data_IF_995946172625
#
_entry.id   IF_995946172625
#
_cell.length_a   1.000
_cell.length_b   1.000
_cell.length_c   1.000
_cell.angle_alpha   90.00
_cell.angle_beta   90.00
_cell.angle_gamma   90.00
#
_symmetry.space_group_name_H-M   'P 1'
#
loop_
_entity.id
_entity.type
_entity.pdbx_description
1 polymer ?
#
# COMPACT_ATOMS: atom_id res chain seq x y z
N UNK A 1 -36.03 -3.09 -11.60
CA UNK A 1 -36.66 -2.49 -12.87
C UNK A 1 -36.51 -1.25 -12.40
N UNK A 2 -36.28 -0.42 -13.46
CA UNK A 2 -36.23 1.03 -13.65
C UNK A 2 -37.51 1.87 -13.37
N UNK A 3 -37.76 2.63 -12.49
CA UNK A 3 -38.54 3.25 -12.74
C UNK A 3 -39.80 3.65 -14.19
N UNK A 4 -40.75 3.08 -14.74
CA UNK A 4 -41.33 3.71 -15.64
C UNK A 4 -41.66 5.13 -15.85
N UNK A 5 -41.34 5.74 -17.02
CA UNK A 5 -41.67 7.49 -16.67
C UNK A 5 -43.12 7.81 -17.04
N UNK A 6 -43.62 6.72 -17.90
CA UNK A 6 -44.80 6.84 -18.37
C UNK A 6 -45.91 6.28 -17.61
N UNK A 7 -46.83 7.21 -17.52
CA UNK A 7 -48.09 6.71 -16.26
C UNK A 7 -49.46 6.19 -17.40
N UNK A 8 -49.76 5.40 -17.24
CA UNK A 8 -51.23 5.02 -17.83
C UNK A 8 -52.25 5.55 -17.59
N UNK A 9 -52.88 6.17 -17.58
CA UNK A 9 -54.33 6.52 -16.68
C UNK A 9 -55.25 7.39 -18.13
N UNK A 10 -56.38 7.73 -17.45
CA UNK A 10 -57.54 8.25 -19.17
C UNK A 10 -56.75 9.97 -19.66
N UNK A 11 -56.33 10.68 -18.41
CA UNK A 11 -55.94 11.90 -19.72
C UNK A 11 -54.58 11.80 -20.58
N UNK A 12 -53.46 10.64 -20.17
CA UNK A 12 -52.58 10.29 -20.63
C UNK A 12 -52.59 10.04 -21.61
N UNK A 13 -54.05 9.10 -21.58
CA UNK A 13 -54.28 8.16 -22.83
C UNK A 13 -54.94 9.08 -23.86
N UNK A 14 -55.95 10.16 -23.77
CA UNK A 14 -56.28 11.01 -24.17
C UNK A 14 -55.50 11.90 -25.06
N UNK A 15 -54.65 12.51 -24.38
CA UNK A 15 -53.14 13.15 -24.62
C UNK A 15 -52.79 12.55 -26.18
N UNK A 16 -52.22 11.36 -25.72
CA UNK A 16 -51.77 10.85 -27.14
C UNK A 16 -52.14 10.53 -27.84
N UNK A 17 -54.09 9.73 -27.62
CA UNK A 17 -54.81 9.34 -28.73
C UNK A 17 -54.94 10.95 -29.55
N UNK A 18 -55.18 12.22 -28.91
CA UNK A 18 -55.21 13.22 -29.60
C UNK A 18 -53.94 13.51 -30.02
N UNK A 19 -52.76 13.34 -29.86
CA UNK A 19 -51.54 13.50 -30.75
C UNK A 19 -51.65 12.63 -31.89
N UNK A 20 -51.95 11.14 -31.60
CA UNK A 20 -51.72 10.50 -33.01
C UNK A 20 -52.80 11.07 -34.10
N UNK A 21 -53.79 11.33 -33.52
CA UNK A 21 -54.60 11.91 -34.37
C UNK A 21 -54.79 12.65 -35.66
N UNK A 22 -53.90 13.84 -34.64
CA UNK A 22 -53.74 15.34 -35.24
C UNK A 22 -51.96 15.29 -35.71
N UNK A 23 -51.46 14.25 -35.43
CA UNK A 23 -50.01 14.09 -36.29
C UNK A 23 -50.64 13.41 -37.32
N UNK A 24 -51.72 13.04 -37.59
CA UNK A 24 -52.26 12.07 -38.79
C UNK A 24 -52.96 12.81 -40.07
N UNK A 25 -53.66 13.97 -38.91
CA UNK A 25 -54.56 14.83 -39.63
C UNK A 25 -54.18 15.67 -41.36
N UNK A 26 -52.79 15.91 -41.36
CA UNK A 26 -52.34 16.93 -42.85
C UNK A 26 -52.08 15.79 -43.38
N UNK A 27 -50.86 14.60 -43.26
CA UNK A 27 -51.06 13.71 -44.21
C UNK A 27 -50.35 12.36 -43.77
N UNK A 28 -50.57 10.85 -44.80
CA UNK A 28 -50.19 9.72 -43.88
C UNK A 28 -48.79 9.51 -43.06
N UNK A 29 -48.00 9.39 -41.95
CA UNK A 29 -46.97 9.57 -41.69
C UNK A 29 -46.74 7.60 -41.11
N UNK A 30 -45.29 7.19 -41.05
CA UNK A 30 -45.16 6.17 -40.61
C UNK A 30 -45.64 6.04 -38.91
N UNK A 31 -46.30 5.35 -38.68
CA UNK A 31 -47.01 5.18 -37.26
C UNK A 31 -46.14 4.78 -36.07
N UNK A 32 -44.57 4.13 -36.26
CA UNK A 32 -43.55 4.43 -35.16
C UNK A 32 -42.80 5.78 -35.61
N UNK A 33 -42.59 6.69 -36.31
CA UNK A 33 -42.11 8.32 -36.45
C UNK A 33 -43.52 8.76 -35.44
N UNK A 34 -44.58 8.50 -35.50
CA UNK A 34 -45.94 9.38 -34.65
C UNK A 34 -45.37 8.90 -33.04
N UNK A 35 -44.93 7.76 -32.42
CA UNK A 35 -44.63 7.14 -31.18
C UNK A 35 -43.58 7.46 -30.99
N UNK A 36 -42.43 7.81 -31.44
CA UNK A 36 -40.86 8.52 -31.33
C UNK A 36 -41.00 10.04 -31.42
N UNK A 37 -41.78 10.58 -32.08
CA UNK A 37 -42.50 12.03 -31.91
C UNK A 37 -42.73 12.45 -30.75
N UNK A 38 -43.77 12.12 -29.85
CA UNK A 38 -44.11 11.62 -28.41
C UNK A 38 -43.42 11.68 -27.59
N UNK A 39 -42.45 10.76 -27.98
CA UNK A 39 -41.54 10.59 -26.66
C UNK A 39 -40.47 11.60 -27.05
N UNK A 40 -40.37 11.99 -27.49
CA UNK A 40 -39.20 13.17 -27.51
C UNK A 40 -40.08 14.50 -26.91
N UNK A 41 -41.21 14.38 -27.51
CA UNK A 41 -41.56 16.02 -27.17
C UNK A 41 -42.51 15.38 -25.08
N UNK A 42 -42.54 14.31 -24.96
CA UNK A 42 -43.01 14.38 -23.38
C UNK A 42 -42.06 13.83 -22.96
N UNK A 43 -40.32 13.70 -22.72
CA UNK A 43 -39.26 12.98 -22.98
C UNK A 43 -39.22 11.92 -22.02
N UNK A 44 -40.36 11.20 -22.18
CA UNK A 44 -40.70 10.23 -22.13
C UNK A 44 -39.59 8.83 -21.97
N UNK A 45 -38.55 8.79 -23.02
CA UNK A 45 -37.66 8.34 -23.18
C UNK A 45 -38.32 6.48 -24.36
N UNK A 46 -37.24 6.02 -23.90
CA UNK A 46 -37.46 4.44 -24.02
C UNK A 46 -37.84 3.84 -22.94
N UNK A 47 -39.67 3.99 -22.85
CA UNK A 47 -40.31 3.35 -21.93
C UNK A 47 -40.69 1.91 -22.48
N UNK A 48 -40.89 0.68 -21.68
CA UNK A 48 -41.38 -0.33 -22.17
C UNK A 48 -42.91 -0.46 -22.35
N UNK A 49 -43.45 0.53 -21.15
CA UNK A 49 -44.93 0.32 -21.02
C UNK A 49 -45.55 1.33 -22.20
N UNK A 50 -44.48 2.69 -22.49
CA UNK A 50 -45.40 3.50 -23.35
C UNK A 50 -45.40 2.53 -24.56
N UNK A 51 -44.03 2.19 -25.03
CA UNK A 51 -44.70 1.06 -26.52
C UNK A 51 -45.68 0.44 -26.47
N UNK A 52 -45.84 -0.46 -25.61
CA UNK A 52 -47.01 -1.20 -25.08
C UNK A 52 -48.43 -0.77 -25.44
N UNK A 53 -48.59 0.78 -24.36
CA UNK A 53 -49.73 0.97 -24.95
C UNK A 53 -49.82 2.08 -25.95
N UNK A 54 -49.34 2.19 -26.73
CA UNK A 54 -48.87 3.10 -27.89
C UNK A 54 -49.60 2.01 -28.92
N UNK A 55 -48.68 0.76 -28.97
CA UNK A 55 -48.88 0.01 -29.86
C UNK A 55 -50.38 -1.19 -30.07
N UNK A 56 -51.10 -0.95 -28.59
CA UNK A 56 -52.53 -1.09 -28.20
C UNK A 56 -53.36 0.22 -28.49
N UNK A 57 -53.15 0.92 -28.50
CA UNK A 57 -53.89 2.32 -28.44
C UNK A 57 -53.72 1.87 -30.37
N UNK A 58 -52.62 1.93 -31.02
CA UNK A 58 -52.35 1.95 -32.18
C UNK A 58 -53.57 0.89 -33.11
N UNK A 59 -53.44 -0.27 -32.69
CA UNK A 59 -54.16 -1.33 -33.32
C UNK A 59 -55.73 -0.99 -32.78
N UNK A 60 -55.83 -0.40 -31.61
CA UNK A 60 -57.90 -0.10 -30.68
C UNK A 60 -58.13 0.86 -31.74
N UNK A 61 -57.57 1.95 -32.45
CA UNK A 61 -57.55 2.64 -33.51
C UNK A 61 -57.80 2.24 -34.97
N UNK A 62 -57.23 1.63 -34.93
CA UNK A 62 -57.51 0.79 -36.19
C UNK A 62 -58.65 -0.21 -36.33
N UNK A 63 -58.89 -0.81 -35.01
CA UNK A 63 -60.06 -1.73 -35.33
C UNK A 63 -61.28 -0.57 -34.54
N UNK A 64 -61.28 0.23 -34.53
CA UNK A 64 -62.28 1.32 -34.45
C UNK A 64 -62.72 2.03 -35.29
N UNK A 65 -61.47 2.11 -36.78
CA UNK A 65 -61.45 2.61 -38.05
C UNK A 65 -61.59 4.48 -38.25
N UNK A 66 -60.45 4.82 -37.10
CA UNK A 66 -59.75 5.82 -36.88
C UNK A 66 -59.04 5.81 -37.58
N UNK A 67 -57.83 5.03 -38.19
CA UNK A 67 -56.20 5.22 -38.43
C UNK A 67 -57.09 4.15 -39.70
N UNK A 68 -56.20 4.60 -40.97
CA UNK A 68 -56.14 3.39 -41.99
C UNK A 68 -55.38 1.84 -41.61
N UNK A 69 -55.49 1.13 -41.92
CA UNK A 69 -54.80 -0.15 -41.92
C UNK A 69 -53.74 -0.08 -42.51
N UNK A 70 -52.10 -0.42 -42.07
CA UNK A 70 -51.17 -0.62 -42.48
C UNK A 70 -50.94 -1.09 -43.96
N UNK A 71 -50.54 -1.06 -45.20
CA UNK A 71 -50.04 -1.40 -46.25
C UNK A 71 -48.71 -2.08 -45.61
N UNK A 72 -48.92 -3.31 -44.88
CA UNK A 72 -47.71 -4.46 -44.76
C UNK A 72 -46.36 -3.73 -44.59
N UNK A 73 -46.05 -3.82 -43.01
CA UNK A 73 -44.20 -3.39 -42.51
C UNK A 73 -44.64 -2.48 -41.43
N UNK A 74 -43.17 -2.32 -40.41
CA UNK A 74 -43.06 -1.01 -39.43
C UNK A 74 -43.06 0.23 -40.43
N UNK A 75 -42.58 0.45 -41.33
CA UNK A 75 -42.21 1.53 -42.51
C UNK A 75 -43.67 1.66 -42.77
N UNK A 76 -45.01 1.04 -42.75
CA UNK A 76 -46.31 1.56 -43.27
C UNK A 76 -46.51 2.64 -42.91
N UNK A 77 -46.79 3.90 -43.90
CA UNK A 77 -47.80 4.82 -43.68
C UNK A 77 -49.32 4.73 -43.29
N UNK A 78 -49.46 4.94 -42.58
CA UNK A 78 -50.96 5.26 -42.15
C UNK A 78 -51.75 6.81 -41.94
N UNK A 79 -52.55 6.77 -42.86
CA UNK A 79 -53.45 8.40 -42.89
C UNK A 79 -54.49 8.42 -41.88
N UNK A 80 -55.29 9.27 -41.12
CA UNK A 80 -56.59 9.58 -40.73
C UNK A 80 -57.99 8.94 -41.93
N UNK A 81 -58.72 8.28 -41.23
CA UNK A 81 -59.64 8.62 -42.11
C UNK A 81 -60.96 9.07 -41.78
N UNK A 82 -61.91 9.17 -42.11
CA UNK A 82 -63.33 10.39 -42.20
C UNK A 82 -63.71 9.98 -40.16
N UNK A 83 -63.87 8.82 -40.11
CA UNK A 83 -64.47 8.61 -38.71
C UNK A 83 -63.21 9.40 -37.53
N UNK A 84 -61.85 8.99 -38.39
CA UNK A 84 -60.60 9.43 -37.17
C UNK A 84 -60.66 10.74 -37.05
N UNK A 85 -61.21 11.68 -38.24
CA UNK A 85 -61.70 13.25 -38.24
C UNK A 85 -62.78 13.45 -37.86
N UNK A 86 -63.78 12.82 -37.45
CA UNK A 86 -64.72 13.17 -36.70
C UNK A 86 -64.85 13.49 -35.38
N UNK A 87 -63.80 12.02 -34.82
CA UNK A 87 -63.29 11.95 -33.11
C UNK A 87 -62.31 13.20 -32.58
N UNK A 88 -61.57 14.09 -33.55
CA UNK A 88 -60.39 15.20 -33.44
C UNK A 88 -61.71 15.74 -33.04
N UNK A 89 -62.59 16.00 -33.54
CA UNK A 89 -63.67 17.01 -33.32
C UNK A 89 -64.25 17.01 -32.13
N UNK A 90 -64.99 15.15 -32.18
CA UNK A 90 -65.78 15.17 -31.17
C UNK A 90 -65.06 13.90 -30.22
N UNK A 91 -64.29 14.22 -29.18
CA UNK A 91 -63.36 13.49 -28.56
C UNK A 91 -64.07 12.64 -27.75
N UNK A 92 -65.53 12.10 -27.28
CA UNK A 92 -65.83 11.58 -26.64
C UNK A 92 -66.32 10.02 -27.21
N UNK A 93 -65.43 9.71 -28.30
CA UNK A 93 -65.23 8.47 -28.37
C UNK A 93 -63.69 7.57 -28.02
N UNK A 94 -62.85 8.82 -27.74
CA UNK A 94 -61.69 8.49 -26.58
C UNK A 94 -61.46 8.45 -25.64
N UNK A 95 -63.08 8.74 -24.92
CA UNK A 95 -63.08 8.07 -23.37
C UNK A 95 -63.97 6.96 -23.41
N UNK A 96 -64.42 6.53 -24.63
CA UNK A 96 -65.31 5.30 -24.76
C UNK A 96 -63.78 4.29 -25.03
N UNK A 97 -63.07 4.00 -25.92
CA UNK A 97 -61.96 3.27 -25.84
C UNK A 97 -61.28 2.91 -24.85
N UNK A 98 -61.11 4.78 -24.02
CA UNK A 98 -60.00 3.95 -22.64
C UNK A 98 -61.08 3.21 -21.25
N UNK A 99 -62.32 3.14 -21.59
CA UNK A 99 -63.62 2.33 -20.64
C UNK A 99 -63.22 0.89 -21.36
N UNK A 100 -63.38 0.58 -22.43
CA UNK A 100 -63.34 -0.61 -22.97
C UNK A 100 -62.62 -1.15 -23.27
N UNK A 101 -61.14 -0.59 -23.65
CA UNK A 101 -59.68 -1.47 -24.37
C UNK A 101 -58.70 -1.28 -22.57
N UNK A 102 -58.65 -0.08 -22.18
CA UNK A 102 -57.47 0.40 -21.09
C UNK A 102 -57.94 0.10 -19.56
N UNK A 103 -59.26 0.26 -19.20
CA UNK A 103 -59.61 0.82 -17.68
C UNK A 103 -59.14 -0.53 -16.96
N UNK A 104 -59.34 -1.66 -17.87
CA UNK A 104 -59.05 -3.19 -16.59
C UNK A 104 -57.49 -3.41 -17.07
N UNK A 105 -57.20 -3.13 -17.80
CA UNK A 105 -55.33 -2.96 -17.85
C UNK A 105 -55.13 -2.27 -16.96
N UNK A 106 -55.33 -0.65 -16.51
CA UNK A 106 -54.59 -0.07 -15.84
C UNK A 106 -54.87 -0.64 -14.12
N UNK A 107 -56.20 -1.20 -14.04
CA UNK A 107 -56.16 -1.77 -12.54
C UNK A 107 -55.72 -3.19 -12.51
N UNK A 108 -55.03 -4.20 -13.45
CA UNK A 108 -54.10 -4.72 -13.68
C UNK A 108 -52.27 -4.46 -13.04
N UNK A 109 -52.25 -3.50 -13.76
CA UNK A 109 -50.53 -2.83 -13.75
C UNK A 109 -50.64 -2.27 -12.57
N UNK A 110 -52.18 -1.72 -11.96
CA UNK A 110 -51.59 -1.00 -10.44
C UNK A 110 -51.72 -2.05 -9.53
N UNK A 111 -52.55 -3.61 -9.51
CA UNK A 111 -52.41 -4.47 -8.31
C UNK A 111 -51.21 -5.21 -8.80
N UNK A 112 -50.55 -5.64 -9.47
CA UNK A 112 -49.36 -6.17 -9.39
C UNK A 112 -48.05 -5.51 -9.14
N UNK A 113 -48.27 -3.88 -9.20
CA UNK A 113 -47.36 -2.65 -8.73
C UNK A 113 -47.66 -2.59 -7.35
N UNK A 114 -49.07 -2.75 -6.84
CA UNK A 114 -49.23 -2.91 -5.16
C UNK A 114 -48.68 -4.02 -4.33
N UNK A 115 -48.88 -5.40 -5.27
CA UNK A 115 -48.24 -6.60 -4.78
C UNK A 115 -46.65 -6.38 -4.84
N UNK A 116 -46.03 -6.22 -5.82
CA UNK A 116 -44.54 -5.86 -5.83
C UNK A 116 -44.06 -5.28 -4.47
N UNK A 117 -44.66 -3.80 -4.37
CA UNK A 117 -44.41 -3.07 -3.07
C UNK A 117 -44.33 -3.59 -1.73
N UNK A 118 -45.49 -4.51 -2.02
CA UNK A 118 -45.47 -5.04 -0.66
C UNK A 118 -44.80 -6.10 0.05
N UNK A 119 -44.31 -7.13 -1.62
CA UNK A 119 -42.84 -7.40 -1.16
C UNK A 119 -42.01 -7.47 -0.95
N UNK A 120 -41.75 -5.91 -1.48
CA UNK A 120 -40.28 -5.26 -1.39
C UNK A 120 -40.32 -4.89 -0.25
N UNK A 121 -41.57 -4.49 0.51
CA UNK A 121 -41.54 -4.11 2.15
C UNK A 121 -41.29 -5.01 2.93
N UNK A 122 -41.29 -6.26 2.57
CA UNK A 122 -41.15 -7.77 3.29
C UNK A 122 -39.94 -8.25 3.17
N UNK A 123 -39.68 -7.61 2.15
CA UNK A 123 -37.99 -8.11 1.97
C UNK A 123 -37.13 -7.27 2.83
N UNK A 124 -37.35 -5.92 2.92
CA UNK A 124 -36.60 -4.89 3.46
C UNK A 124 -36.95 -4.83 4.86
N UNK A 125 -37.74 -5.10 5.49
CA UNK A 125 -38.50 -5.39 6.91
C UNK A 125 -37.59 -7.06 7.46
N UNK A 126 -37.08 -7.60 6.75
CA UNK A 126 -36.47 -9.19 6.88
C UNK A 126 -34.76 -8.53 6.80
N UNK A 127 -34.52 -7.94 5.84
CA UNK A 127 -33.23 -7.24 6.02
C UNK A 127 -32.81 -6.27 7.03
N UNK A 128 -33.89 -5.41 7.51
CA UNK A 128 -33.51 -4.43 8.72
C UNK A 128 -33.09 -5.66 10.25
N UNK A 129 -33.98 -6.79 10.06
CA UNK A 129 -34.38 -7.57 11.12
C UNK A 129 -33.07 -8.45 11.76
N UNK A 130 -32.33 -8.50 9.95
CA UNK A 130 -31.28 -9.28 10.00
C UNK A 130 -29.78 -8.81 10.01
N UNK A 131 -29.57 -7.45 9.72
CA UNK A 131 -28.64 -6.28 10.67
C UNK A 131 -28.67 -6.36 11.46
N UNK A 132 -29.74 -6.05 12.30
CA UNK A 132 -29.84 -5.34 14.11
C UNK A 132 -29.57 -6.57 14.73
N UNK A 133 -29.87 -8.50 14.26
CA UNK A 133 -29.39 -9.01 15.05
C UNK A 133 -28.29 -9.35 14.73
N UNK A 134 -27.40 -8.59 13.57
CA UNK A 134 -26.25 -9.09 13.56
C UNK A 134 -25.44 -8.32 14.56
N UNK A 135 -25.42 -6.59 14.16
CA UNK A 135 -25.34 -5.68 15.06
C UNK A 135 -24.97 -6.07 16.69
N UNK A 136 -26.12 -6.36 16.74
CA UNK A 136 -26.39 -7.27 18.35
C UNK A 136 -25.48 -7.68 18.88
N UNK A 137 -25.15 -8.78 18.09
CA UNK A 137 -23.88 -10.15 18.56
C UNK A 137 -22.79 -9.46 18.49
N UNK A 138 -22.09 -8.67 16.81
CA UNK A 138 -21.00 -8.12 16.97
C UNK A 138 -21.02 -7.05 18.29
N UNK A 139 -21.96 -6.40 18.80
CA UNK A 139 -21.97 -5.33 20.00
C UNK A 139 -21.58 -6.56 20.99
N UNK A 140 -22.16 -7.53 21.20
CA UNK A 140 -22.15 -8.58 22.75
C UNK A 140 -21.03 -8.68 22.58
N UNK A 141 -20.30 -8.88 21.37
CA UNK A 141 -18.77 -9.53 21.07
C UNK A 141 -17.54 -8.63 21.66
N UNK A 142 -17.87 -7.65 20.95
CA UNK A 142 -16.61 -6.74 20.98
C UNK A 142 -16.85 -5.90 22.81
N UNK A 143 -18.84 -6.14 23.49
CA UNK A 143 -18.20 -5.89 24.68
C UNK A 143 -17.65 -7.35 26.04
N UNK A 144 -17.45 -8.28 25.72
CA UNK A 144 -16.77 -9.22 26.04
C UNK A 144 -14.88 -9.38 25.31
N UNK A 145 -14.98 -8.95 24.52
CA UNK A 145 -13.67 -8.38 23.99
C UNK A 145 -12.88 -7.68 25.21
N UNK A 146 -13.47 -6.71 25.03
CA UNK A 146 -13.12 -5.53 26.07
C UNK A 146 -12.98 -6.24 27.39
N UNK A 147 -14.30 -6.41 28.12
CA UNK A 147 -14.16 -7.31 29.38
C UNK A 147 -12.65 -8.25 29.51
N UNK A 148 -13.05 -8.87 28.45
CA UNK A 148 -11.36 -9.86 28.70
C UNK A 148 -9.97 -9.01 28.29
N UNK A 149 -9.98 -7.93 27.88
CA UNK A 149 -9.28 -7.19 27.48
C UNK A 149 -8.99 -6.30 28.78
N UNK A 150 -9.49 -5.53 29.63
CA UNK A 150 -9.89 -4.72 30.38
C UNK A 150 -8.98 -6.07 31.78
N UNK A 151 -9.71 -7.64 32.04
CA UNK A 151 -9.10 -8.29 33.30
C UNK A 151 -7.86 -8.78 32.54
N UNK A 152 -7.19 -8.88 31.29
CA UNK A 152 -5.99 -9.07 30.88
C UNK A 152 -4.85 -7.90 31.50
N UNK A 153 -5.55 -6.56 31.14
CA UNK A 153 -4.39 -5.57 31.58
C UNK A 153 -4.36 -5.41 32.76
N UNK A 154 -5.55 -5.37 33.67
CA UNK A 154 -5.48 -5.38 35.36
C UNK A 154 -4.61 -6.50 35.81
N UNK A 155 -4.66 -7.75 35.26
CA UNK A 155 -3.70 -8.56 35.62
C UNK A 155 -1.94 -8.36 35.06
N UNK A 156 -2.13 -8.59 34.03
CA UNK A 156 -0.43 -7.44 33.72
C UNK A 156 -0.16 -6.67 34.71
N UNK A 157 -0.94 -5.54 34.50
CA UNK A 157 -0.67 -4.28 35.31
C UNK A 157 -0.27 -4.91 37.22
N UNK A 158 -0.78 -5.87 37.60
CA UNK A 158 -0.58 -6.13 38.98
C UNK A 158 0.62 -7.46 38.67
N UNK A 159 0.80 -7.85 37.51
CA UNK A 159 2.12 -8.85 37.69
C UNK A 159 3.22 -8.05 37.04
N UNK A 160 3.01 -6.85 36.28
CA UNK A 160 4.01 -6.10 35.94
C UNK A 160 4.58 -5.05 37.70
N UNK A 161 3.70 -4.67 38.01
CA UNK A 161 3.81 -3.74 39.51
C UNK A 161 4.36 -4.50 40.53
N UNK A 162 4.33 -5.83 40.69
CA UNK A 162 5.08 -6.70 41.33
C UNK A 162 6.90 -7.31 40.97
N UNK A 163 6.65 -7.26 39.41
CA UNK A 163 8.12 -7.49 38.80
C UNK A 163 8.84 -6.14 38.61
N UNK A 164 8.17 -5.01 38.29
CA UNK A 164 8.86 -3.47 38.98
C UNK A 164 9.77 -3.42 39.99
N UNK A 165 9.42 -4.03 41.34
CA UNK A 165 9.95 -3.87 42.65
C UNK A 165 10.95 -4.87 42.59
N UNK A 166 10.93 -6.20 42.04
CA UNK A 166 11.46 -7.00 42.16
C UNK A 166 12.81 -6.95 40.72
N UNK A 167 12.74 -6.33 39.89
CA UNK A 167 13.49 -5.39 38.57
C UNK A 167 14.13 -4.40 38.40
N UNK A 168 14.18 -3.49 40.10
CA UNK A 168 14.74 -2.76 40.26
C UNK A 168 15.92 -3.07 41.08
N UNK A 169 15.89 -4.46 42.31
CA UNK A 169 16.50 -4.73 42.72
C UNK A 169 17.68 -5.74 41.75
N UNK A 170 16.95 -6.61 40.42
CA UNK A 170 17.84 -6.88 39.77
C UNK A 170 18.80 -5.81 38.63
N UNK A 171 18.29 -4.96 38.28
CA UNK A 171 18.76 -3.96 37.31
C UNK A 171 20.29 -3.64 38.19
N UNK A 172 20.07 -3.20 39.85
CA UNK A 172 21.32 -2.55 40.19
C UNK A 172 22.49 -3.31 40.49
N UNK A 173 22.15 -4.56 40.48
CA UNK A 173 22.52 -5.58 40.71
C UNK A 173 23.52 -6.57 38.76
N UNK A 174 22.45 -6.55 38.27
CA UNK A 174 23.26 -6.45 36.58
C UNK A 174 24.37 -5.52 36.49
N UNK A 175 24.39 -4.13 36.44
CA UNK A 175 24.89 -3.01 36.10
C UNK A 175 26.57 -3.77 37.14
N UNK A 176 26.59 -3.88 38.09
CA UNK A 176 28.24 -4.54 38.64
C UNK A 176 28.51 -5.47 38.12
N UNK A 177 27.92 -6.09 37.18
CA UNK A 177 28.41 -7.42 36.84
C UNK A 177 29.22 -7.51 35.45
N UNK A 178 30.61 -8.14 35.01
CA UNK A 178 30.39 -8.36 33.96
C UNK A 178 30.21 -8.84 32.68
N UNK A 179 30.48 -9.10 31.41
CA UNK A 179 30.00 -9.46 29.98
C UNK A 179 29.66 -11.19 30.71
N UNK A 180 30.47 -11.51 31.08
CA UNK A 180 30.64 -12.75 30.74
C UNK A 180 29.56 -13.55 32.41
N UNK A 181 29.75 -12.85 32.93
CA UNK A 181 28.98 -13.36 34.26
C UNK A 181 27.40 -13.42 33.81
N UNK A 182 27.09 -12.00 33.16
CA UNK A 182 26.15 -11.83 32.44
C UNK A 182 25.32 -13.20 31.46
N UNK A 183 26.38 -13.67 30.69
CA UNK A 183 25.89 -14.35 29.87
C UNK A 183 25.85 -15.82 30.78
N UNK A 184 26.79 -15.99 31.37
CA UNK A 184 26.40 -17.13 31.91
C UNK A 184 24.59 -16.82 33.24
N UNK A 185 24.39 -16.04 33.21
CA UNK A 185 23.29 -15.50 33.97
C UNK A 185 22.29 -15.92 32.58
N UNK A 186 22.12 -15.34 31.27
CA UNK A 186 21.41 -15.82 30.38
C UNK A 186 21.43 -17.06 30.12
N UNK A 187 21.96 -18.05 29.99
CA UNK A 187 22.07 -19.19 29.55
C UNK A 187 21.51 -20.18 30.77
N UNK A 188 21.64 -20.13 31.46
CA UNK A 188 21.07 -20.22 33.20
C UNK A 188 19.66 -20.59 33.50
N UNK A 189 19.13 -19.01 32.79
CA UNK A 189 17.76 -18.95 32.53
C UNK A 189 17.18 -19.32 31.71
N UNK A 190 17.40 -18.92 30.31
CA UNK A 190 17.19 -19.21 28.95
C UNK A 190 16.83 -21.11 29.14
N UNK A 191 17.43 -21.73 29.51
CA UNK A 191 17.19 -23.48 30.01
C UNK A 191 16.34 -23.48 31.03
N UNK A 192 16.13 -22.95 32.24
CA UNK A 192 15.22 -23.25 33.09
C UNK A 192 14.17 -22.71 32.64
N UNK A 193 13.68 -21.53 32.23
CA UNK A 193 12.73 -21.39 31.12
C UNK A 193 11.83 -22.05 30.16
N UNK A 194 12.80 -22.80 29.47
CA UNK A 194 12.31 -23.97 28.49
C UNK A 194 11.96 -24.85 28.86
N UNK A 195 12.04 -25.31 30.65
CA UNK A 195 12.33 -26.81 31.66
C UNK A 195 11.02 -26.65 32.69
N UNK A 196 10.42 -24.57 32.31
CA UNK A 196 9.39 -24.75 32.92
C UNK A 196 8.20 -24.03 33.05
N UNK A 197 6.90 -24.18 33.66
CA UNK A 197 5.71 -23.41 32.88
C UNK A 197 4.93 -22.73 34.18
N UNK A 198 4.26 -21.44 33.57
CA UNK A 198 3.33 -20.52 34.63
C UNK A 198 4.72 -20.06 34.90
N UNK A 199 4.32 -18.90 36.22
CA UNK A 199 4.92 -18.22 37.03
C UNK A 199 6.31 -18.34 37.06
N UNK A 200 7.01 -19.73 37.68
CA UNK A 200 8.09 -19.86 37.63
C UNK A 200 8.94 -19.70 36.03
N UNK A 201 8.10 -20.01 34.72
CA UNK A 201 8.67 -19.77 33.42
C UNK A 201 9.17 -18.10 33.33
N UNK A 202 7.92 -17.66 33.91
CA UNK A 202 7.77 -15.84 33.45
C UNK A 202 9.11 -15.76 34.59
N UNK A 203 9.25 -15.81 35.73
CA UNK A 203 10.48 -14.77 36.52
C UNK A 203 11.77 -15.51 36.07
N UNK A 204 11.78 -16.76 34.92
CA UNK A 204 13.25 -16.62 34.50
C UNK A 204 13.49 -16.14 33.39
N UNK A 205 12.31 -15.74 32.18
CA UNK A 205 11.84 -14.93 31.67
C UNK A 205 12.72 -13.44 31.71
N UNK A 206 12.38 -12.98 32.58
CA UNK A 206 12.16 -11.80 33.53
C UNK A 206 13.65 -11.67 33.56
N UNK A 207 14.24 -12.07 34.24
CA UNK A 207 15.90 -12.07 34.39
C UNK A 207 16.18 -12.20 32.97
N UNK A 208 16.64 -12.50 32.00
CA UNK A 208 16.68 -12.89 30.60
C UNK A 208 16.42 -11.76 30.01
N UNK A 209 15.20 -11.31 29.62
CA UNK A 209 14.39 -9.90 29.25
C UNK A 209 15.81 -8.81 30.20
N UNK A 210 16.03 -8.76 31.53
CA UNK A 210 16.95 -7.94 32.25
C UNK A 210 18.23 -7.76 31.43
N UNK A 211 18.59 -9.06 31.46
CA UNK A 211 20.12 -9.14 31.02
C UNK A 211 20.23 -8.25 29.97
N UNK A 212 19.20 -8.79 28.86
CA UNK A 212 19.10 -8.28 27.40
C UNK A 212 18.69 -7.22 27.40
N UNK A 213 18.10 -6.09 28.25
CA UNK A 213 18.47 -4.51 28.61
C UNK A 213 19.67 -4.54 29.09
N UNK A 214 20.23 -4.67 29.76
CA UNK A 214 21.42 -4.18 30.07
C UNK A 214 22.40 -4.59 28.95
N UNK A 215 22.62 -5.76 28.31
CA UNK A 215 23.37 -5.71 27.11
C UNK A 215 22.86 -4.23 25.84
N UNK A 216 21.65 -4.12 25.80
CA UNK A 216 21.36 -3.20 24.89
C UNK A 216 21.79 -1.45 25.48
N UNK A 217 21.39 -1.44 27.15
CA UNK A 217 22.08 -0.73 27.45
C UNK A 217 23.63 -0.20 27.33
N UNK A 218 24.47 -1.18 27.65
CA UNK A 218 26.17 -1.21 27.26
C UNK A 218 25.61 -1.41 25.72
N UNK A 219 25.34 -1.71 25.01
CA UNK A 219 25.38 -1.57 23.60
C UNK A 219 25.01 -0.26 22.63
N UNK A 220 24.01 0.53 23.57
CA UNK A 220 23.87 2.08 23.57
C UNK A 220 24.94 3.07 23.63
N UNK A 221 25.69 2.70 24.77
CA UNK A 221 26.58 3.16 25.21
C UNK A 221 28.19 2.64 24.69
N UNK A 222 28.06 1.69 23.65
CA UNK A 222 29.02 1.09 22.61
C UNK A 222 28.68 1.89 21.88
N UNK A 223 29.71 2.44 21.22
CA UNK A 223 29.48 3.40 19.75
C UNK A 223 29.12 2.17 18.39
N UNK A 224 28.39 2.17 18.10
CA UNK A 224 27.07 1.77 17.15
C UNK A 224 28.03 1.55 16.17
N UNK A 225 28.77 0.73 15.77
CA UNK A 225 29.17 -0.09 14.53
C UNK A 225 30.14 0.68 13.47
N UNK A 226 30.75 1.62 14.17
CA UNK A 226 31.86 2.12 12.98
C UNK A 226 33.22 2.34 13.68
N UNK A 227 33.48 1.50 14.95
CA UNK A 227 34.61 1.10 15.39
C UNK A 227 35.03 -0.08 14.72
N UNK A 228 35.80 -0.22 13.61
CA UNK A 228 36.44 -1.13 12.86
C UNK A 228 38.35 -1.20 13.45
N UNK A 229 38.61 -1.98 14.13
CA UNK A 229 40.25 -2.17 14.38
C UNK A 229 40.83 -1.28 13.06
N UNK A 230 41.42 -0.26 13.37
CA UNK A 230 42.35 0.63 12.76
C UNK A 230 43.36 -0.07 12.05
N UNK A 231 43.65 -0.60 10.68
CA UNK A 231 44.95 -1.55 10.34
C UNK A 231 45.99 -1.19 10.61
N UNK A 232 46.98 -1.88 11.04
CA UNK A 232 48.23 -1.48 11.19
C UNK A 232 49.00 -2.16 10.00
N UNK A 233 50.31 -1.58 9.57
CA UNK A 233 51.19 -1.85 8.28
C UNK A 233 52.50 -2.63 9.01
N UNK A 234 52.28 -2.84 9.75
CA UNK A 234 53.54 -4.00 11.10
C UNK A 234 53.56 -5.27 9.86
N UNK A 235 54.42 -5.75 9.73
CA UNK A 235 54.51 -7.10 9.32
C UNK A 235 55.17 -8.17 10.82
N UNK A 236 54.18 -8.87 11.27
CA UNK A 236 54.72 -10.12 12.10
C UNK A 236 55.07 -10.97 12.12
N UNK A 237 55.85 -11.58 12.84
CA UNK A 237 57.07 -12.98 12.45
C UNK A 237 56.18 -13.96 11.99
N UNK A 238 54.71 -13.74 11.33
CA UNK A 238 54.38 -15.35 10.80
C UNK A 238 54.37 -15.09 9.67
N UNK A 239 54.15 -16.47 9.43
CA UNK A 239 54.31 -16.86 7.71
C UNK A 239 52.57 -16.55 7.47
N UNK A 240 52.49 -15.18 6.99
CA UNK A 240 51.11 -14.89 6.63
C UNK A 240 50.40 -14.97 5.20
N UNK A 241 49.78 -16.09 5.25
CA UNK A 241 48.55 -16.62 4.71
C UNK A 241 47.19 -16.11 5.00
N UNK A 242 47.32 -14.91 4.95
CA UNK A 242 45.40 -14.00 5.14
C UNK A 242 45.20 -13.81 4.16
N UNK A 243 43.70 -14.19 3.84
CA UNK A 243 43.10 -14.12 2.07
C UNK A 243 43.12 -12.72 1.79
N UNK A 244 44.15 -12.46 1.16
CA UNK A 244 44.19 -10.86 0.02
C UNK A 244 43.32 -11.49 -0.87
N UNK A 245 42.06 -11.08 -0.43
CA UNK A 245 41.32 -11.05 -2.29
C UNK A 245 42.16 -10.00 -2.74
N UNK A 246 42.56 -10.89 -3.97
CA UNK A 246 43.47 -10.48 -4.91
C UNK A 246 41.90 -9.78 -6.09
N UNK A 247 41.38 -8.95 -5.62
CA UNK A 247 39.72 -8.87 -6.13
C UNK A 247 40.10 -7.05 -6.17
N UNK A 248 40.01 -7.20 -8.10
CA UNK A 248 39.52 -6.18 -8.95
C UNK A 248 39.55 -5.02 -8.46
N UNK A 249 39.63 -3.95 -9.62
CA UNK A 249 40.10 -2.69 -9.59
C UNK A 249 39.84 -1.56 -8.26
N UNK A 250 40.53 -1.33 -7.31
CA UNK A 250 40.37 -0.10 -6.04
C UNK A 250 39.65 0.70 -7.06
N UNK A 251 39.02 0.99 -6.34
CA UNK A 251 38.15 2.93 -6.48
C UNK A 251 39.06 3.90 -5.91
N UNK A 252 40.24 3.26 -5.36
CA UNK A 252 40.85 4.63 -5.69
C UNK A 252 42.08 4.80 -6.92
N UNK A 253 42.05 3.60 -7.55
CA UNK A 253 42.83 3.27 -8.68
C UNK A 253 42.09 3.98 -9.80
N UNK A 254 41.09 4.02 -9.97
CA UNK A 254 39.85 4.09 -10.79
C UNK A 254 40.40 6.31 -10.60
N UNK A 255 40.32 6.49 -9.47
CA UNK A 255 40.29 8.18 -9.06
C UNK A 255 42.12 8.58 -9.17
N UNK A 256 42.59 7.90 -9.99
CA UNK A 256 43.95 8.18 -10.18
C UNK A 256 45.10 8.55 -8.59
N UNK A 257 44.54 7.47 -8.24
CA UNK A 257 45.73 7.46 -6.80
C UNK A 257 46.72 6.42 -7.13
N UNK A 258 47.93 7.53 -6.68
CA UNK A 258 49.34 6.93 -7.04
C UNK A 258 50.34 7.78 -6.38
N UNK A 259 50.91 6.79 -5.80
CA UNK A 259 52.06 6.42 -4.87
C UNK A 259 53.56 5.95 -5.39
N UNK A 260 54.59 6.72 -5.00
CA UNK A 260 56.00 6.32 -4.93
C UNK A 260 56.97 7.52 -6.18
N UNK A 261 58.18 7.41 -6.04
CA UNK A 261 59.14 8.52 -6.42
C UNK A 261 58.57 8.53 -8.06
N UNK A 262 58.56 7.73 -8.60
CA UNK A 262 58.56 7.79 -10.23
C UNK A 262 57.17 8.11 -11.11
N UNK A 263 56.66 8.10 -10.31
CA UNK A 263 54.82 8.37 -10.55
C UNK A 263 53.85 8.80 -9.69
N UNK A 264 54.28 9.10 -8.23
CA UNK A 264 53.70 8.95 -7.41
C UNK A 264 52.86 10.55 -7.57
N UNK A 265 51.26 11.09 -6.97
CA UNK A 265 50.92 12.29 -7.05
C UNK A 265 51.69 12.81 -5.37
N UNK A 266 51.67 14.16 -5.45
CA UNK A 266 51.78 14.96 -4.16
C UNK A 266 51.23 14.86 -3.52
N UNK A 267 51.50 14.90 -1.76
CA UNK A 267 50.70 14.46 -0.70
C UNK A 267 49.07 14.95 -0.51
N UNK A 268 49.47 16.41 -1.27
CA UNK A 268 48.36 17.28 -0.96
C UNK A 268 46.99 16.38 -2.07
N UNK A 269 47.45 16.44 -3.57
CA UNK A 269 46.62 15.72 -4.49
C UNK A 269 46.19 13.98 -4.25
N UNK A 270 47.20 13.54 -3.73
CA UNK A 270 46.48 12.25 -2.55
C UNK A 270 45.61 11.90 -1.32
N UNK A 271 45.64 13.02 -1.17
CA UNK A 271 44.48 13.48 0.33
C UNK A 271 43.48 14.09 0.09
N UNK A 272 43.16 14.86 -0.87
CA UNK A 272 42.48 15.01 -1.63
C UNK A 272 41.88 13.99 -2.32
N UNK A 273 42.29 13.19 -2.88
CA UNK A 273 41.66 12.41 -3.92
C UNK A 273 41.00 11.05 -2.59
N UNK A 274 41.78 10.65 -1.27
CA UNK A 274 41.10 10.43 -0.28
C UNK A 274 39.45 10.56 0.04
N UNK A 275 39.85 12.04 0.44
CA UNK A 275 39.04 12.59 0.61
C UNK A 275 37.65 12.32 0.08
N UNK A 276 37.72 12.79 -1.05
CA UNK A 276 36.42 12.63 -2.65
C UNK A 276 36.40 11.47 -2.42
N UNK A 277 37.21 10.48 -2.26
CA UNK A 277 36.59 8.85 -2.31
C UNK A 277 35.63 8.71 -0.90
N UNK A 278 36.16 9.31 -0.24
CA UNK A 278 35.02 8.66 1.63
C UNK A 278 34.12 9.64 1.20
N UNK A 279 34.18 10.93 0.82
CA UNK A 279 32.60 12.10 1.21
C UNK A 279 32.25 12.02 -0.05
N UNK A 280 32.54 11.78 -1.25
CA UNK A 280 31.73 11.75 -2.57
C UNK A 280 30.95 10.50 -2.96
N UNK A 281 30.20 11.12 -4.25
CA UNK A 281 29.85 10.05 -4.97
C UNK A 281 31.10 9.50 -5.39
N UNK A 282 30.94 7.90 -5.78
CA UNK A 282 31.82 6.61 -6.75
C UNK A 282 31.20 7.13 -8.08
N UNK A 283 32.27 6.26 -8.73
CA UNK A 283 31.86 6.55 -10.05
C UNK A 283 30.96 5.10 -10.65
N UNK A 284 30.01 4.98 -11.29
CA UNK A 284 29.18 3.84 -11.51
C UNK A 284 30.03 2.48 -12.82
N UNK A 285 31.15 2.52 -12.49
CA UNK A 285 32.12 1.63 -13.47
C UNK A 285 31.63 -0.06 -13.23
N UNK A 286 31.41 -0.64 -12.73
CA UNK A 286 31.38 -1.82 -12.63
C UNK A 286 29.53 -2.14 -11.73
N UNK A 287 28.94 -1.34 -11.87
CA UNK A 287 27.63 -1.38 -11.00
C UNK A 287 27.19 -1.31 -10.43
N UNK A 288 25.61 -1.69 -9.65
CA UNK A 288 25.88 -1.16 -8.54
C UNK A 288 25.55 -2.05 -7.30
N UNK A 289 26.24 -3.04 -7.74
CA UNK A 289 26.65 -4.35 -6.56
C UNK A 289 27.99 -3.77 -5.94
N UNK A 290 28.95 -3.20 -6.64
CA UNK A 290 30.04 -2.57 -6.53
C UNK A 290 29.87 -1.39 -5.62
N UNK A 291 29.62 -0.75 -5.88
CA UNK A 291 29.63 0.35 -4.90
C UNK A 291 28.65 0.13 -4.15
N UNK A 292 27.80 -0.64 -3.75
CA UNK A 292 27.19 -1.10 -2.29
C UNK A 292 28.33 -1.95 -1.59
N UNK A 293 28.90 -2.51 -2.30
CA UNK A 293 30.60 -3.12 -1.29
C UNK A 293 31.21 -2.00 -0.30
N UNK A 294 31.26 -1.18 -1.46
CA UNK A 294 32.16 0.26 -0.99
C UNK A 294 31.56 1.29 0.07
N UNK A 295 30.27 0.49 0.57
CA UNK A 295 29.44 1.64 1.32
C UNK A 295 29.03 2.86 0.76
N UNK A 296 28.24 3.93 1.42
CA UNK A 296 27.58 4.43 1.50
C UNK A 296 28.38 6.34 1.45
N UNK A 297 28.74 7.35 1.00
CA UNK A 297 29.12 8.43 1.21
C UNK A 297 29.38 8.85 2.78
N UNK A 298 30.77 8.84 3.00
CA UNK A 298 30.90 9.00 4.57
C UNK A 298 30.65 8.29 5.94
N UNK A 299 30.67 6.71 5.03
CA UNK A 299 30.01 6.04 6.22
C UNK A 299 31.37 4.89 6.76
N UNK A 300 31.29 4.41 7.93
CA UNK A 300 32.75 3.77 8.33
C UNK A 300 32.57 2.34 7.54
N UNK A 301 31.69 2.12 6.40
CA UNK A 301 32.16 0.80 5.84
C UNK A 301 33.23 1.56 4.40
N UNK A 302 33.05 2.87 3.80
CA UNK A 302 33.81 3.33 2.94
C UNK A 302 35.34 3.74 3.88
N UNK A 303 35.24 4.51 4.66
CA UNK A 303 36.51 4.46 5.56
C UNK A 303 37.15 3.22 5.80
N UNK A 304 36.92 2.04 6.28
CA UNK A 304 37.28 0.86 6.72
C UNK A 304 37.80 -0.13 5.44
N UNK A 305 37.23 0.23 4.19
CA UNK A 305 37.66 -0.33 3.10
C UNK A 305 38.64 0.78 2.08
N UNK A 306 38.69 1.82 2.55
CA UNK A 306 39.65 2.66 1.97
C UNK A 306 41.39 2.14 2.79
N UNK A 307 40.62 2.61 4.32
CA UNK A 307 42.23 2.03 5.36
C UNK A 307 42.72 0.76 5.26
N UNK A 308 42.12 -0.43 5.50
CA UNK A 308 42.35 -1.98 5.10
C UNK A 308 43.22 -2.01 3.52
N UNK A 309 42.57 -1.15 2.12
CA UNK A 309 43.95 -1.21 0.94
C UNK A 309 45.02 -0.32 0.89
N UNK A 310 45.08 0.60 1.73
CA UNK A 310 46.55 1.47 1.66
C UNK A 310 47.17 0.56 2.58
N UNK A 311 46.67 0.21 3.99
CA UNK A 311 47.62 -1.19 5.18
C UNK A 311 48.17 -2.34 4.02
N UNK A 312 47.20 -3.05 3.59
CA UNK A 312 47.41 -4.65 2.66
C UNK A 312 48.19 -4.15 1.54
N UNK A 313 48.40 -2.73 0.86
CA UNK A 313 49.33 -2.14 0.18
C UNK A 313 50.80 -2.26 0.85
N UNK A 314 50.90 -1.08 2.06
CA UNK A 314 51.97 -1.58 2.70
C UNK A 314 52.87 -2.48 3.12
N UNK A 315 51.42 -3.37 3.41
CA UNK A 315 52.40 -4.51 4.72
C UNK A 315 52.82 -5.65 3.01
N UNK A 316 52.00 -5.52 1.86
CA UNK A 316 52.94 -6.35 1.25
C UNK A 316 54.02 -6.26 0.61
N UNK A 317 53.98 -4.65 0.20
CA UNK A 317 55.52 -3.97 -0.32
C UNK A 317 56.45 -4.11 0.53
N UNK A 318 55.92 -4.22 1.96
CA UNK A 318 57.58 -4.55 3.13
C UNK A 318 57.81 -5.44 2.59
N UNK A 319 56.81 -6.60 2.31
CA UNK A 319 57.47 -7.80 2.41
C UNK A 319 58.34 -8.09 1.17
N UNK A 320 58.62 -6.99 0.30
CA UNK A 320 59.64 -7.08 -1.09
C UNK A 320 60.48 -6.31 -0.73
N UNK A 321 61.36 -6.21 0.31
CA UNK A 321 62.13 -5.49 0.55
C UNK A 321 63.23 -5.17 -0.75
N UNK A 322 63.70 -5.94 -1.31
CA UNK A 322 64.43 -5.74 -2.15
C UNK A 322 64.93 -5.37 -3.44
N UNK A 323 62.90 -4.01 -3.63
CA UNK A 323 62.93 -3.67 -4.85
C UNK A 323 62.56 -2.22 -4.88
N UNK A 324 62.80 -1.76 -3.56
CA UNK A 324 63.10 -0.39 -3.86
C UNK A 324 61.51 0.72 -3.65
N UNK A 325 60.96 0.34 -2.57
CA UNK A 325 59.45 0.26 -2.57
C UNK A 325 59.60 1.54 -1.57
N UNK A 326 60.65 2.00 -0.72
CA UNK A 326 60.64 2.74 0.15
C UNK A 326 59.69 4.15 0.39
N UNK A 327 59.87 4.80 -1.31
CA UNK A 327 59.22 6.23 -1.07
C UNK A 327 57.69 5.42 -1.17
N UNK A 328 57.25 4.69 -1.48
CA UNK A 328 55.50 4.25 -2.03
C UNK A 328 55.42 3.75 -0.71
N UNK A 329 55.69 3.10 0.04
CA UNK A 329 55.61 2.03 1.55
C UNK A 329 55.24 3.68 2.44
N UNK A 330 56.42 4.79 2.44
CA UNK A 330 56.21 5.93 3.64
C UNK A 330 55.00 6.36 2.88
N UNK A 331 54.67 7.01 1.23
CA UNK A 331 53.55 7.42 1.28
C UNK A 331 52.13 7.07 1.70
N UNK A 332 52.14 5.49 1.14
CA UNK A 332 50.60 4.70 1.91
C UNK A 332 50.64 4.71 3.29
N UNK A 333 51.96 5.37 4.07
CA UNK A 333 51.84 5.20 5.82
C UNK A 333 51.06 6.53 6.31
N UNK A 334 51.78 7.05 5.32
CA UNK A 334 51.25 9.11 5.62
C UNK A 334 49.93 9.37 5.44
N UNK A 335 49.43 8.47 4.18
CA UNK A 335 47.90 8.76 3.80
C UNK A 335 46.69 7.85 4.36
N UNK A 336 47.59 6.96 5.19
CA UNK A 336 46.38 5.77 6.38
C UNK A 336 46.57 6.87 7.28
N UNK A 337 47.82 7.48 8.21
CA UNK A 337 47.93 7.72 9.34
C UNK A 337 46.76 9.25 8.86
N UNK A 338 46.52 9.91 7.83
CA UNK A 338 45.95 11.16 7.41
C UNK A 338 44.62 10.88 7.61
N UNK A 339 44.25 9.40 7.07
CA UNK A 339 43.15 9.11 7.15
C UNK A 339 42.17 8.86 8.31
N UNK A 340 43.49 8.08 8.93
CA UNK A 340 43.05 8.09 10.68
C UNK A 340 42.99 9.29 11.30
N UNK A 341 43.66 10.63 11.33
CA UNK A 341 43.45 11.44 12.15
C UNK A 341 42.43 12.15 11.66
N UNK A 342 41.87 12.21 10.60
CA UNK A 342 40.67 13.42 10.23
C UNK A 342 39.67 12.81 10.15
N UNK A 343 39.50 11.28 9.61
CA UNK A 343 38.15 10.93 9.50
C UNK A 343 38.01 9.42 11.00
N UNK A 344 38.86 8.80 11.35
CA UNK A 344 39.02 7.75 12.60
C UNK A 344 38.73 8.65 13.60
N UNK A 345 39.77 9.25 13.98
CA UNK A 345 40.26 10.28 15.27
C UNK A 345 38.76 11.70 15.71
N UNK A 346 38.93 12.76 14.50
CA UNK A 346 38.06 13.62 14.33
C UNK A 346 36.52 13.46 14.10
N UNK A 347 36.22 12.47 13.21
CA UNK A 347 35.25 12.83 12.37
C UNK A 347 34.18 11.41 13.35
N UNK A 348 34.81 10.52 13.69
CA UNK A 348 34.28 9.63 14.45
C UNK A 348 34.31 9.60 16.58
N UNK A 349 35.25 10.18 16.62
CA UNK A 349 35.59 10.20 18.02
C UNK A 349 35.78 9.86 19.05
N UNK A 350 36.75 8.76 18.15
CA UNK A 350 37.19 7.40 19.40
C UNK A 350 38.37 7.81 20.03
N UNK A 351 38.13 7.91 21.46
CA UNK A 351 39.45 8.05 22.50
C UNK A 351 40.09 6.12 22.56
N UNK A 352 41.18 6.32 22.21
CA UNK A 352 42.13 5.23 21.90
C UNK A 352 42.84 5.06 23.40
N UNK A 353 43.13 3.76 24.31
CA UNK A 353 43.91 4.12 25.41
C UNK A 353 45.17 4.22 25.15
N UNK A 354 45.70 5.48 25.70
CA UNK A 354 47.13 6.02 25.68
C UNK A 354 47.97 4.37 26.12
N UNK A 355 49.15 3.88 25.72
CA UNK A 355 49.83 3.13 25.85
C UNK A 355 50.51 3.04 27.15
N UNK A 356 49.82 2.25 28.04
CA UNK A 356 50.64 1.60 29.42
C UNK A 356 51.38 0.70 29.40
N UNK A 357 52.80 0.93 29.69
CA UNK A 357 54.17 0.34 29.62
C UNK A 357 54.31 -1.10 29.10
#
# INVERSE_FOLDING_TARGET
>A
MSRSSFRLNQDTLRELSLFVLNSLADQPKEWIAVGKAYQELHGVGVDPVFYQVFVRLFTVMREEMWVGSPHEGPNSKVGLTFKGQTVIRHQAEIEVIYQRHFHSWVKTIETAARKQRHLDQKRETKKQKTQAKLEKRQSNEARREEGAKRQANARQKREMSSLVASGKRIRSSLSKSNNEQLLNLWKANTSRAANSTGQKKDEHLLIVISVEKEWRRRIRNLPEVEAFKWPSTDVGSGHGGGDFERAEESFLKVLGYTVGKTNGLPASTRQLILDRCFSGQLPPIDGISTLRMWGEPKSALRLRKIAYHLAGLAKNFKKMQSRGYEDAISDWEDDLKYMHDEYYVRHFGFSWPSRGH
#
